data_IF_325353190925
#
_entry.id   IF_325353190925
#
_cell.length_a   1.000
_cell.length_b   1.000
_cell.length_c   1.000
_cell.angle_alpha   90.00
_cell.angle_beta   90.00
_cell.angle_gamma   90.00
#
_symmetry.space_group_name_H-M   'P 1'
#
loop_
_entity.id
_entity.type
_entity.pdbx_description
1 polymer ?
#
# COMPACT_ATOMS: atom_id res chain seq x y z
N UNK A 1 -24.40 -3.23 19.24
CA UNK A 1 -23.64 -2.66 18.47
C UNK A 1 -23.12 -2.61 17.01
N UNK A 2 -23.77 -2.24 16.00
CA UNK A 2 -23.89 -2.47 14.46
C UNK A 2 -22.53 -2.18 13.83
N UNK A 3 -21.86 -2.74 13.53
CA UNK A 3 -20.62 -2.03 12.72
C UNK A 3 -21.10 -1.78 11.21
N UNK A 4 -21.14 -1.05 10.95
CA UNK A 4 -20.78 -0.15 9.44
C UNK A 4 -19.50 -0.61 8.91
N UNK A 5 -19.73 -1.46 8.16
CA UNK A 5 -18.27 -1.71 7.13
C UNK A 5 -18.68 -0.56 5.57
N UNK A 6 -18.26 0.83 5.79
CA UNK A 6 -17.92 1.83 5.14
C UNK A 6 -16.87 1.14 3.68
N UNK A 7 -18.04 0.50 3.03
CA UNK A 7 -17.65 0.27 1.33
C UNK A 7 -17.61 1.41 1.14
N UNK A 8 -16.40 1.30 0.40
CA UNK A 8 -16.00 3.04 -0.45
C UNK A 8 -17.23 3.14 -1.46
N UNK A 9 -16.81 4.59 -1.21
CA UNK A 9 -18.05 5.76 -1.58
C UNK A 9 -18.32 5.59 -3.39
N UNK A 10 -19.57 5.59 -3.76
CA UNK A 10 -19.56 5.63 -5.35
C UNK A 10 -18.87 6.51 -6.21
N UNK A 11 -18.40 7.56 -5.36
CA UNK A 11 -18.02 9.36 -6.40
C UNK A 11 -16.71 8.91 -6.67
N UNK A 12 -16.15 8.40 -7.87
CA UNK A 12 -15.22 8.11 -8.39
C UNK A 12 -14.50 9.86 -8.79
N UNK A 13 -14.08 10.74 -7.83
CA UNK A 13 -13.10 11.61 -7.77
C UNK A 13 -11.89 11.83 -8.99
N UNK A 14 -12.27 12.33 -10.28
CA UNK A 14 -11.10 12.62 -11.38
C UNK A 14 -10.18 12.94 -10.53
N UNK A 15 -9.62 12.13 -9.28
CA UNK A 15 -8.10 12.73 -9.05
C UNK A 15 -7.15 12.88 -10.26
N UNK A 16 -6.64 13.81 -10.58
CA UNK A 16 -5.68 14.88 -11.45
C UNK A 16 -4.32 13.52 -11.39
N UNK A 17 -3.52 13.54 -12.54
CA UNK A 17 -2.31 12.69 -12.59
C UNK A 17 -1.22 13.08 -11.69
N UNK A 18 -1.57 13.99 -11.60
CA UNK A 18 0.37 15.06 -10.75
C UNK A 18 -0.77 14.54 -8.77
N UNK A 19 -1.84 14.73 -8.52
CA UNK A 19 -2.65 14.79 -7.14
C UNK A 19 -2.23 12.91 -7.37
N UNK A 20 -2.25 11.48 -8.05
CA UNK A 20 -1.95 10.75 -7.94
C UNK A 20 -0.65 10.95 -8.10
N UNK A 21 0.25 11.45 -8.36
CA UNK A 21 2.00 11.16 -7.85
C UNK A 21 1.99 11.63 -6.46
N UNK A 22 1.47 12.59 -6.12
CA UNK A 22 1.92 13.28 -4.93
C UNK A 22 1.13 12.46 -3.62
N UNK A 23 0.52 11.90 -4.25
CA UNK A 23 -0.51 11.02 -2.98
C UNK A 23 0.73 9.84 -3.43
N UNK A 24 0.89 9.12 -3.96
CA UNK A 24 1.77 7.93 -4.33
C UNK A 24 3.19 8.29 -3.16
N UNK A 25 3.74 8.81 -3.67
CA UNK A 25 5.24 9.66 -2.95
C UNK A 25 4.91 10.19 -1.40
N UNK A 26 3.83 10.65 -0.80
CA UNK A 26 3.33 10.66 0.30
C UNK A 26 3.07 8.92 0.96
N UNK A 27 2.66 8.34 0.59
CA UNK A 27 2.83 6.99 1.31
C UNK A 27 3.74 6.13 1.01
N UNK A 28 4.22 6.48 0.29
CA UNK A 28 6.45 5.79 0.59
C UNK A 28 6.72 6.63 1.33
N UNK A 29 6.97 7.97 1.59
CA UNK A 29 7.71 8.42 2.52
C UNK A 29 7.44 7.97 3.94
N UNK A 30 6.26 8.08 4.18
CA UNK A 30 5.14 7.35 5.34
C UNK A 30 5.51 5.97 5.47
N UNK A 31 5.49 5.12 4.40
CA UNK A 31 6.12 3.73 4.82
C UNK A 31 7.45 3.70 5.06
N UNK A 32 8.43 4.64 4.21
CA UNK A 32 10.20 4.64 4.96
C UNK A 32 10.36 4.78 6.08
N UNK A 33 9.46 5.88 7.05
CA UNK A 33 9.50 6.47 7.80
C UNK A 33 9.35 5.04 9.22
N UNK A 34 8.34 4.39 8.32
CA UNK A 34 7.69 3.50 9.65
C UNK A 34 6.37 4.01 10.02
N UNK A 35 6.39 4.92 9.84
CA UNK A 35 4.51 5.77 10.28
C UNK A 35 3.79 4.93 10.02
N UNK A 36 3.71 4.48 8.87
CA UNK A 36 2.64 2.99 8.42
C UNK A 36 3.02 1.92 8.23
N UNK A 37 2.43 0.38 8.23
CA UNK A 37 2.86 -0.42 8.08
C UNK A 37 3.02 -0.74 6.06
N UNK A 38 3.43 -2.29 6.07
CA UNK A 38 3.36 -2.82 4.52
C UNK A 38 1.73 -2.44 4.56
N UNK A 39 0.84 -3.15 4.92
CA UNK A 39 -0.28 -3.56 4.88
C UNK A 39 -1.36 -2.38 4.62
N UNK A 40 -1.02 -1.68 5.54
CA UNK A 40 -1.97 0.00 5.22
C UNK A 40 -0.90 1.01 3.99
N UNK A 41 0.27 0.76 3.54
CA UNK A 41 0.73 1.34 2.40
C UNK A 41 0.08 0.34 0.92
N UNK A 42 0.01 -0.56 0.91
CA UNK A 42 -0.36 -1.04 0.18
C UNK A 42 -1.85 -1.02 -0.29
N UNK A 43 -2.85 -1.01 0.93
CA UNK A 43 -4.26 -0.58 0.75
C UNK A 43 -4.09 0.30 0.34
N UNK A 44 -3.48 1.86 0.91
CA UNK A 44 -3.70 3.10 0.46
C UNK A 44 -3.22 3.35 -1.15
N UNK A 45 -2.17 2.81 -1.31
CA UNK A 45 -1.54 2.94 -2.64
C UNK A 45 -2.72 2.55 -3.91
N UNK A 46 -3.64 0.95 -2.97
CA UNK A 46 -4.24 0.54 -4.25
C UNK A 46 -5.92 1.59 -4.16
N UNK A 47 -6.05 2.12 -2.97
CA UNK A 47 -7.45 2.73 -3.28
C UNK A 47 -6.86 4.63 -3.69
N UNK A 48 -5.92 5.10 -2.86
CA UNK A 48 -5.83 6.41 -2.83
C UNK A 48 -5.06 6.83 -4.26
N UNK A 49 -3.85 5.67 -4.81
CA UNK A 49 -3.41 6.42 -5.49
C UNK A 49 -3.86 5.08 -7.20
N UNK A 50 -4.18 4.74 -7.20
CA UNK A 50 -4.43 3.57 -8.43
C UNK A 50 -5.97 3.43 -8.32
N UNK A 51 -7.39 4.02 -7.11
CA UNK A 51 -8.57 4.12 -7.11
C UNK A 51 -9.16 2.67 -7.62
N UNK A 52 -8.67 1.63 -7.13
CA UNK A 52 -9.46 0.33 -7.82
C UNK A 52 -9.28 -0.55 -6.12
N UNK A 53 -10.99 -1.06 -6.23
CA UNK A 53 -11.09 -1.88 -5.45
C UNK A 53 -9.87 -2.91 -5.16
N UNK A 54 -10.45 -4.35 -4.19
CA UNK A 54 -9.51 -5.20 -3.92
C UNK A 54 -9.12 -6.65 -5.21
N UNK A 55 -10.53 -6.80 -6.08
CA UNK A 55 -10.75 -7.64 -7.06
C UNK A 55 -10.09 -7.11 -8.37
N UNK A 56 -9.69 -6.18 -8.46
CA UNK A 56 -9.21 -5.22 -9.75
C UNK A 56 -7.77 -5.69 -9.67
N UNK A 57 -7.57 -5.52 -8.27
CA UNK A 57 -6.00 -5.58 -7.77
C UNK A 57 -5.62 -6.52 -8.11
N UNK A 58 -6.55 -8.03 -7.50
CA UNK A 58 -6.10 -9.04 -7.58
C UNK A 58 -5.22 -9.69 -8.57
N UNK A 59 -6.11 -9.06 -9.79
CA UNK A 59 -5.53 -9.54 -11.28
C UNK A 59 -4.31 -8.72 -11.92
N UNK A 60 -3.97 -7.85 -11.32
CA UNK A 60 -2.78 -7.37 -11.13
C UNK A 60 -1.32 -8.08 -10.38
N UNK A 61 -1.49 -7.95 -8.68
CA UNK A 61 -0.90 -9.04 -8.17
C UNK A 61 -0.73 -10.41 -8.26
N UNK A 62 -2.10 -11.03 -9.08
CA UNK A 62 -1.66 -12.40 -9.18
C UNK A 62 -1.86 -13.27 -7.77
N UNK A 63 -2.33 -12.79 -6.62
CA UNK A 63 -2.62 -13.40 -4.93
C UNK A 63 -3.68 -13.96 -5.30
N UNK A 64 -4.29 -14.93 -4.01
CA UNK A 64 -5.51 -14.82 -3.87
C UNK A 64 -5.96 -13.77 -3.03
N UNK A 65 -7.61 -13.85 -2.89
CA UNK A 65 -8.38 -12.69 -1.91
C UNK A 65 -8.27 -12.57 -0.60
N UNK A 66 -7.97 -13.96 0.00
CA UNK A 66 -7.23 -14.06 1.47
C UNK A 66 -6.27 -13.29 1.34
N UNK A 67 -4.85 -13.89 0.89
CA UNK A 67 -3.79 -13.43 0.75
C UNK A 67 -3.84 -12.14 0.68
N UNK A 68 -4.40 -10.91 -0.19
CA UNK A 68 -4.35 -9.95 -0.46
C UNK A 68 -5.00 -9.28 1.07
N UNK A 69 -5.88 -9.62 0.94
CA UNK A 69 -6.93 -9.08 2.24
C UNK A 69 -6.26 -9.04 4.01
N UNK A 70 -5.45 -10.05 3.88
CA UNK A 70 -4.36 -10.89 5.21
C UNK A 70 -3.30 -9.62 5.81
N UNK A 71 -2.65 -9.63 4.40
CA UNK A 71 -1.73 -8.32 4.24
C UNK A 71 -1.98 -6.85 4.37
N UNK A 72 -3.40 -6.77 3.93
CA UNK A 72 -3.89 -4.97 4.19
C UNK A 72 -4.61 -4.90 5.19
N UNK A 73 -4.64 -5.99 6.17
CA UNK A 73 -4.91 -5.72 7.77
C UNK A 73 -3.89 -5.97 8.69
N UNK A 74 -2.74 -6.40 8.24
CA UNK A 74 -1.71 -6.53 8.71
C UNK A 74 -1.48 -8.16 9.75
N UNK A 75 -1.92 -9.01 9.00
CA UNK A 75 -2.52 -9.87 9.51
C UNK A 75 -1.40 -11.21 8.53
N UNK A 76 -0.65 -12.30 9.42
CA UNK A 76 0.00 -13.16 9.35
C UNK A 76 1.55 -13.06 8.82
N UNK A 77 2.35 -14.22 8.95
CA UNK A 77 3.38 -14.15 7.87
C UNK A 77 4.09 -14.54 6.86
N UNK A 78 3.93 -13.59 5.80
CA UNK A 78 4.16 -13.65 4.46
C UNK A 78 6.00 -13.52 3.82
N UNK A 79 5.83 -14.76 2.65
CA UNK A 79 7.45 -14.53 2.47
C UNK A 79 7.73 -13.45 1.55
N UNK A 80 9.21 -13.11 1.43
CA UNK A 80 9.41 -12.23 0.72
C UNK A 80 8.94 -11.85 -0.41
N UNK A 81 8.88 -13.51 -1.20
CA UNK A 81 8.57 -13.52 -2.61
C UNK A 81 6.59 -12.79 -2.47
N UNK A 82 6.11 -13.05 -1.32
CA UNK A 82 4.64 -12.82 -1.23
C UNK A 82 4.59 -11.28 -1.71
N UNK A 83 5.80 -10.61 -1.03
CA UNK A 83 5.02 -9.54 -0.37
C UNK A 83 5.31 -8.78 -1.61
N UNK A 84 6.81 -9.04 -2.37
CA UNK A 84 7.55 -8.55 -3.57
C UNK A 84 6.04 -8.36 -4.59
N UNK A 85 5.74 -9.84 -4.89
CA UNK A 85 4.91 -9.48 -5.84
C UNK A 85 3.56 -8.88 -5.30
N UNK A 86 2.89 -8.81 -4.49
CA UNK A 86 1.99 -7.41 -4.16
C UNK A 86 1.96 -6.00 -4.34
N UNK A 87 3.37 -6.18 -4.00
CA UNK A 87 4.05 -4.97 -4.55
C UNK A 87 4.54 -4.37 -5.53
N UNK A 88 4.81 -5.50 -6.39
CA UNK A 88 5.09 -5.65 -8.11
C UNK A 88 4.47 -3.97 -8.93
N UNK A 89 2.85 -4.32 -8.47
CA UNK A 89 2.71 -3.24 -9.29
C UNK A 89 2.15 -1.78 -9.17
N UNK A 90 2.66 -1.51 -7.78
CA UNK A 90 3.12 -0.23 -7.57
C UNK A 90 4.36 0.21 -7.87
N UNK A 91 5.48 -0.77 -8.76
CA UNK A 91 6.92 -0.79 -8.93
C UNK A 91 7.72 -0.88 -7.38
N UNK A 92 7.44 -1.25 -6.58
CA UNK A 92 7.80 -1.39 -5.31
C UNK A 92 8.40 -3.06 -5.24
N UNK A 93 9.57 -2.79 -4.35
CA UNK A 93 10.01 -4.29 -3.78
C UNK A 93 10.81 -4.23 -2.17
N UNK A 94 10.99 -5.18 -1.68
CA UNK A 94 11.44 -5.22 -0.39
C UNK A 94 12.79 -4.89 -0.51
N UNK A 95 13.18 -3.73 0.74
CA UNK A 95 14.78 -4.09 0.85
C UNK A 95 15.04 -3.76 2.05
N UNK A 96 16.50 -3.61 2.15
CA UNK A 96 16.83 -3.10 3.61
C UNK A 96 16.99 -2.16 3.83
N UNK A 97 16.54 -1.58 4.72
CA UNK A 97 16.86 -0.03 5.65
C UNK A 97 17.25 0.07 6.65
N UNK A 98 17.68 1.22 6.86
CA UNK A 98 18.49 1.68 8.22
C UNK A 98 17.43 2.04 9.58
N UNK A 99 17.97 1.15 10.79
CA UNK A 99 16.75 0.83 11.92
C UNK A 99 17.10 2.24 12.42
N UNK A 100 18.29 3.18 12.38
CA UNK A 100 18.58 4.05 13.12
C UNK A 100 17.38 5.57 12.11
N UNK A 101 17.10 6.09 12.68
CA UNK A 101 15.88 7.45 12.32
C UNK A 101 16.95 8.41 11.76
N UNK A 102 18.26 8.72 12.44
CA UNK A 102 18.85 9.84 11.66
C UNK A 102 19.82 9.22 10.75
N UNK A 103 20.08 8.31 10.24
CA UNK A 103 20.22 7.52 9.30
C UNK A 103 19.45 7.40 8.57
N UNK A 104 18.46 6.89 8.48
CA UNK A 104 17.20 7.00 7.09
C UNK A 104 16.94 8.79 6.66
N UNK A 105 16.45 9.52 7.82
CA UNK A 105 16.18 10.97 7.55
C UNK A 105 17.88 11.72 6.90
N UNK A 106 18.98 11.10 6.92
CA UNK A 106 19.83 11.72 5.91
C UNK A 106 19.57 11.10 4.57
N UNK A 107 19.37 10.29 4.42
CA UNK A 107 18.52 9.32 2.69
C UNK A 107 17.69 10.15 2.36
N UNK A 108 16.50 10.62 3.14
CA UNK A 108 14.91 11.33 2.85
C UNK A 108 15.70 13.05 2.34
N UNK A 109 16.34 13.54 1.56
CA UNK A 109 16.57 14.78 1.27
C UNK A 109 14.98 15.42 0.74
#
# INVERSE_FOLDING_TARGET
>A
MTIQHKNASPTRSKVNGIERQLIRETIIVQLLKGEISQGQALRRLRVEALGINQQDYLKLAKVSRQTLSNIENDKGNYSIETINQVFKPMGLKLGLMPISKDLMDSFLK
#
